data_IF_260057360174
#
_entry.id   IF_260057360174
#
_cell.length_a   1.000
_cell.length_b   1.000
_cell.length_c   1.000
_cell.angle_alpha   90.00
_cell.angle_beta   90.00
_cell.angle_gamma   90.00
#
_symmetry.space_group_name_H-M   'P 1'
#
loop_
_entity.id
_entity.type
_entity.pdbx_description
1 polymer ?
#
# COMPACT_ATOMS: atom_id res chain seq x y z
N UNK A 1 3.23 12.02 23.27
CA UNK A 1 2.99 13.48 23.63
C UNK A 1 3.04 14.38 22.40
N UNK A 2 4.27 14.09 21.18
CA UNK A 2 4.40 14.83 19.86
C UNK A 2 3.82 13.87 18.77
N UNK A 3 3.01 14.59 17.76
CA UNK A 3 2.91 13.85 16.79
C UNK A 3 3.24 15.09 15.50
N UNK A 4 3.15 16.15 15.25
CA UNK A 4 3.18 17.07 14.50
C UNK A 4 4.58 17.09 13.31
N UNK A 5 5.40 16.22 13.88
CA UNK A 5 6.71 15.97 13.04
C UNK A 5 6.62 14.34 12.33
N UNK A 6 5.50 14.11 12.39
CA UNK A 6 4.82 13.10 11.89
C UNK A 6 3.67 13.18 10.71
N UNK A 7 3.34 14.02 11.06
CA UNK A 7 2.33 14.88 9.83
C UNK A 7 2.67 15.77 9.08
N UNK A 8 2.44 15.31 7.55
CA UNK A 8 1.37 14.78 7.05
C UNK A 8 2.73 12.94 6.74
N UNK A 9 2.11 12.12 6.52
CA UNK A 9 2.03 11.15 6.42
C UNK A 9 3.36 11.11 4.89
N UNK A 10 4.07 10.15 5.17
CA UNK A 10 4.85 9.69 3.87
C UNK A 10 4.22 8.95 3.08
N UNK A 11 4.52 8.93 2.15
CA UNK A 11 4.41 7.38 1.33
C UNK A 11 5.77 7.02 0.61
N UNK A 12 6.15 6.11 0.54
CA UNK A 12 7.02 4.71 0.27
C UNK A 12 6.52 4.03 -0.77
N UNK A 13 7.86 3.43 -1.13
CA UNK A 13 7.47 2.04 -2.07
C UNK A 13 8.71 1.32 -1.80
N UNK A 14 7.95 0.26 -2.36
CA UNK A 14 8.87 -1.29 -2.39
C UNK A 14 8.85 -1.81 -3.82
N UNK A 15 10.10 -2.29 -4.41
CA UNK A 15 11.53 -2.48 -3.53
C UNK A 15 12.04 -0.85 -3.56
N UNK A 16 12.94 -0.47 -2.63
CA UNK A 16 13.51 0.77 -2.41
C UNK A 16 14.37 1.58 -3.51
N UNK A 17 14.22 2.25 -4.04
CA UNK A 17 15.20 2.77 -5.04
C UNK A 17 16.35 3.44 -4.33
N UNK A 18 17.51 3.08 -4.94
CA UNK A 18 18.55 4.00 -4.77
C UNK A 18 18.56 5.29 -5.76
N UNK A 19 18.44 6.39 -4.79
CA UNK A 19 18.83 7.94 -5.18
C UNK A 19 17.62 8.16 -5.99
N UNK A 20 16.08 7.58 -5.72
CA UNK A 20 15.14 7.54 -6.14
C UNK A 20 14.93 6.78 -7.70
N UNK A 21 15.67 5.81 -7.90
CA UNK A 21 15.65 5.50 -9.07
C UNK A 21 15.86 3.68 -9.17
N UNK A 22 15.22 3.25 -10.41
CA UNK A 22 15.72 2.01 -10.40
C UNK A 22 15.82 1.57 -11.93
N UNK A 23 17.28 0.82 -12.05
CA UNK A 23 17.38 0.69 -13.26
C UNK A 23 18.08 -0.81 -13.29
N UNK A 24 17.77 -1.49 -14.31
CA UNK A 24 17.58 -3.42 -14.51
C UNK A 24 18.14 -3.35 -15.78
N UNK A 25 18.50 -4.26 -16.66
CA UNK A 25 18.67 -4.94 -18.06
C UNK A 25 17.21 -6.10 -18.26
N UNK A 26 17.01 -5.56 -18.98
CA UNK A 26 15.87 -6.96 -19.75
C UNK A 26 17.55 -8.06 -20.12
N UNK A 27 16.33 -9.37 -19.98
CA UNK A 27 17.15 -10.21 -20.21
C UNK A 27 18.32 -10.81 -18.98
N UNK A 28 18.73 -9.95 -18.48
CA UNK A 28 19.51 -10.24 -17.08
C UNK A 28 18.91 -10.30 -15.68
N UNK A 29 18.35 -11.44 -15.16
CA UNK A 29 17.99 -11.90 -13.98
C UNK A 29 18.83 -11.12 -12.94
N UNK A 30 20.04 -11.44 -12.98
CA UNK A 30 20.92 -10.38 -12.02
C UNK A 30 20.33 -9.05 -11.56
N UNK A 31 20.69 -8.57 -13.06
CA UNK A 31 20.09 -6.98 -12.45
C UNK A 31 19.15 -6.63 -11.94
N UNK A 32 18.26 -7.16 -11.31
CA UNK A 32 17.03 -6.87 -10.50
C UNK A 32 16.27 -8.18 -9.57
N UNK A 33 17.19 -8.81 -8.93
CA UNK A 33 17.65 -9.68 -7.93
C UNK A 33 17.06 -9.00 -6.53
N UNK A 34 17.95 -8.17 -6.53
CA UNK A 34 17.82 -7.45 -5.47
C UNK A 34 16.44 -6.52 -5.22
N UNK A 35 16.08 -6.15 -6.60
CA UNK A 35 14.43 -5.91 -6.40
C UNK A 35 13.59 -6.67 -6.06
N UNK A 36 13.98 -7.86 -6.20
CA UNK A 36 12.81 -9.09 -6.29
C UNK A 36 12.86 -9.17 -4.54
N UNK A 37 14.14 -9.33 -4.56
CA UNK A 37 13.87 -9.83 -3.23
C UNK A 37 13.91 -9.06 -2.30
N UNK A 38 13.80 -7.54 -2.10
CA UNK A 38 13.07 -6.73 -1.21
C UNK A 38 11.68 -7.02 -1.64
N UNK A 39 11.44 -7.21 -2.63
CA UNK A 39 9.89 -7.49 -2.75
C UNK A 39 8.61 -8.71 -1.65
N UNK A 40 9.70 -9.29 -2.23
CA UNK A 40 9.82 -11.08 -1.25
C UNK A 40 9.87 -11.10 -0.21
N UNK A 41 11.09 -10.09 0.57
CA UNK A 41 10.62 -9.85 1.82
C UNK A 41 9.93 -8.93 2.87
N UNK A 42 9.27 -7.82 1.99
CA UNK A 42 8.40 -7.18 2.29
C UNK A 42 7.08 -7.79 2.50
N UNK A 43 6.56 -9.05 1.35
CA UNK A 43 5.17 -9.28 1.27
C UNK A 43 5.45 -10.16 1.75
N UNK A 44 6.56 -10.88 2.81
CA UNK A 44 6.49 -12.40 3.71
C UNK A 44 5.57 -12.16 4.36
N UNK A 45 5.11 -10.74 5.27
CA UNK A 45 4.45 -10.45 6.42
C UNK A 45 3.03 -10.57 6.12
N UNK A 46 2.63 -10.63 4.28
CA UNK A 46 1.22 -10.55 4.44
C UNK A 46 1.10 -11.73 3.54
N UNK A 47 1.55 -13.34 3.99
CA UNK A 47 1.13 -14.55 3.85
C UNK A 47 0.19 -15.03 4.05
N UNK A 48 -0.55 -15.81 3.55
CA UNK A 48 -1.89 -16.05 4.15
C UNK A 48 -2.10 -16.87 5.66
N UNK A 49 -0.90 -18.06 5.47
CA UNK A 49 -0.46 -18.60 6.78
C UNK A 49 -0.02 -18.24 8.05
N UNK A 50 0.47 -16.30 7.75
CA UNK A 50 0.74 -15.84 8.22
C UNK A 50 -0.68 -14.96 9.18
N UNK A 51 -1.41 -15.22 8.73
CA UNK A 51 -2.80 -14.34 9.17
C UNK A 51 -3.72 -15.23 9.89
N UNK A 52 -3.36 -16.75 9.89
CA UNK A 52 -4.57 -17.59 10.14
C UNK A 52 -5.07 -17.12 11.73
N UNK A 53 -4.45 -16.72 12.45
CA UNK A 53 -4.58 -16.98 14.02
C UNK A 53 -6.10 -15.59 14.40
N UNK A 54 -7.47 -16.22 14.59
CA UNK A 54 -7.92 -15.61 14.88
C UNK A 54 -8.49 -14.47 15.79
N UNK A 55 -7.69 -14.76 17.16
CA UNK A 55 -7.31 -13.13 17.95
C UNK A 55 -6.35 -12.62 17.67
N UNK A 56 -5.72 -12.22 16.63
CA UNK A 56 -4.71 -11.55 16.27
C UNK A 56 -5.47 -10.88 14.98
N UNK A 57 -5.94 -11.63 14.32
CA UNK A 57 -6.42 -10.87 12.83
C UNK A 57 -8.21 -11.25 12.49
N UNK A 58 -9.04 -10.20 11.57
CA UNK A 58 -10.39 -10.56 11.17
C UNK A 58 -10.79 -10.21 10.24
N UNK A 59 -11.63 -10.73 9.28
CA UNK A 59 -11.64 -10.91 7.70
C UNK A 59 -12.59 -8.65 7.86
N UNK A 60 -12.08 -8.36 7.06
CA UNK A 60 -12.57 -7.26 6.83
C UNK A 60 -13.12 -7.01 5.33
N UNK A 61 -14.27 -5.61 5.04
CA UNK A 61 -14.65 -5.99 3.81
C UNK A 61 -13.99 -5.78 2.76
N UNK A 62 -14.59 -6.97 1.65
CA UNK A 62 -14.00 -7.26 0.42
C UNK A 62 -13.59 -6.24 -0.27
N UNK A 63 -14.58 -5.27 -0.27
CA UNK A 63 -14.57 -3.89 -0.96
C UNK A 63 -14.23 -2.94 0.38
N UNK A 64 -13.75 -1.74 -0.64
CA UNK A 64 -13.21 -0.29 0.19
C UNK A 64 -14.49 -0.27 1.31
N UNK A 65 -14.24 0.11 2.89
CA UNK A 65 -15.55 0.48 3.68
C UNK A 65 -14.99 1.58 4.45
N UNK A 66 -15.88 2.10 5.06
CA UNK A 66 -15.83 2.91 6.30
C UNK A 66 -14.07 2.97 7.30
N UNK A 67 -13.59 3.55 7.99
CA UNK A 67 -12.69 3.48 9.35
C UNK A 67 -13.04 2.14 10.23
N UNK A 68 -12.69 1.36 10.82
CA UNK A 68 -12.96 0.56 11.69
C UNK A 68 -12.08 0.94 12.98
N UNK A 69 -13.32 1.56 13.71
CA UNK A 69 -12.65 2.24 15.42
C UNK A 69 -12.85 0.79 15.83
N UNK A 70 -11.39 0.46 16.48
CA UNK A 70 -11.66 -0.65 17.60
C UNK A 70 -11.61 0.26 19.51
N UNK A 71 -11.94 0.28 19.66
CA UNK A 71 -12.15 1.24 20.61
C UNK A 71 -11.14 2.63 20.81
N UNK A 72 -10.76 3.31 22.15
CA UNK A 72 -9.88 4.25 22.45
C UNK A 72 -8.61 3.40 22.60
N UNK A 73 -7.59 4.52 22.28
CA UNK A 73 -6.12 3.89 23.02
C UNK A 73 -5.75 3.35 24.57
N UNK A 74 -6.37 4.25 25.43
CA UNK A 74 -6.57 3.94 26.81
C UNK A 74 -7.36 3.20 27.07
N UNK A 75 -8.08 2.25 26.93
CA UNK A 75 -9.41 1.54 27.10
C UNK A 75 -8.64 0.11 27.61
N UNK A 76 -9.41 -0.47 28.66
CA UNK A 76 -8.73 -1.72 29.30
C UNK A 76 -8.89 -2.98 28.17
N UNK A 77 -9.64 -2.99 26.93
CA UNK A 77 -9.80 -3.89 26.18
C UNK A 77 -7.91 -3.96 25.69
N UNK A 78 -7.76 -5.47 25.65
CA UNK A 78 -6.36 -5.78 25.37
C UNK A 78 -5.94 -5.54 23.76
N UNK A 79 -5.06 -6.36 22.86
CA UNK A 79 -4.43 -5.87 21.74
C UNK A 79 -5.67 -6.20 20.79
N UNK A 80 -5.50 -4.93 19.77
CA UNK A 80 -6.62 -4.79 18.39
C UNK A 80 -6.31 -5.76 17.48
N UNK A 81 -7.20 -6.59 16.69
CA UNK A 81 -6.93 -7.33 15.98
C UNK A 81 -6.92 -6.17 14.53
N UNK A 82 -5.86 -7.25 13.93
CA UNK A 82 -5.55 -6.34 11.93
C UNK A 82 -6.75 -6.99 11.24
N UNK A 83 -6.85 -6.18 10.57
CA UNK A 83 -7.72 -6.36 9.51
C UNK A 83 -6.35 -7.57 8.44
N UNK A 84 -7.21 -8.49 8.07
CA UNK A 84 -6.22 -9.37 7.14
C UNK A 84 -6.03 -8.71 5.50
N UNK A 85 -4.92 -8.54 5.54
CA UNK A 85 -4.90 -8.33 3.60
C UNK A 85 -4.18 -9.79 2.99
N UNK A 86 -5.05 -9.85 2.11
CA UNK A 86 -4.42 -11.14 1.22
C UNK A 86 -3.81 -10.48 0.03
N UNK A 87 -2.41 -10.75 -0.19
CA UNK A 87 -1.20 -11.01 -0.99
C UNK A 87 -2.09 -10.85 -2.69
N UNK A 88 -3.27 -11.55 -2.71
CA UNK A 88 -4.04 -11.98 -4.43
C UNK A 88 -4.77 -10.30 -4.36
N UNK A 89 -5.08 -9.55 -3.61
CA UNK A 89 -5.74 -8.52 -3.79
C UNK A 89 -4.67 -7.31 -4.69
N UNK A 90 -2.86 -7.77 -4.65
CA UNK A 90 -2.56 -6.96 -5.67
C UNK A 90 -1.80 -7.47 -7.17
N UNK A 91 -2.99 -7.95 -6.80
CA UNK A 91 -3.33 -9.14 -8.87
C UNK A 91 -1.74 -8.68 -9.16
N UNK A 92 -1.51 -8.71 -9.98
CA UNK A 92 -0.34 -9.21 -10.80
C UNK A 92 0.84 -8.73 -10.17
N UNK A 93 0.89 -8.23 -9.49
CA UNK A 93 2.08 -8.07 -8.54
C UNK A 93 2.00 -8.45 -7.31
N UNK A 94 1.41 -9.12 -7.11
CA UNK A 94 1.32 -10.11 -5.68
C UNK A 94 2.12 -11.18 -5.69
N UNK A 95 3.03 -11.37 -6.72
CA UNK A 95 4.35 -12.67 -6.53
C UNK A 95 3.67 -14.17 -6.20
N UNK A 96 2.10 -14.21 -7.04
CA UNK A 96 1.13 -15.74 -6.75
C UNK A 96 1.72 -16.29 -8.37
N UNK A 97 1.80 -15.72 -9.52
CA UNK A 97 1.32 -15.83 -10.55
C UNK A 97 3.01 -15.46 -11.13
N UNK A 98 3.74 -14.79 -11.26
CA UNK A 98 5.10 -14.25 -11.54
C UNK A 98 5.79 -13.07 -10.56
N UNK A 99 6.51 -14.26 -9.74
CA UNK A 99 7.86 -14.40 -9.05
C UNK A 99 8.38 -13.30 -9.16
N UNK A 100 8.46 -12.37 -10.73
CA UNK A 100 9.82 -11.30 -11.06
C UNK A 100 9.07 -10.15 -10.66
N UNK A 101 7.54 -9.74 -10.52
CA UNK A 101 6.81 -8.71 -10.40
C UNK A 101 6.92 -8.01 -11.15
N UNK A 102 6.85 -8.16 -12.80
CA UNK A 102 6.93 -7.79 -14.31
C UNK A 102 8.45 -6.90 -14.64
N UNK A 103 9.44 -7.34 -13.57
CA UNK A 103 10.70 -7.35 -13.79
C UNK A 103 10.97 -7.93 -15.49
N UNK A 104 10.96 -9.06 -15.30
CA UNK A 104 11.36 -9.59 -16.46
C UNK A 104 10.52 -9.45 -17.58
N UNK A 105 9.47 -9.04 -17.71
CA UNK A 105 9.11 -7.95 -19.12
C UNK A 105 8.88 -6.78 -18.75
N UNK A 106 9.90 -6.11 -18.23
CA UNK A 106 10.21 -4.58 -18.33
C UNK A 106 8.74 -3.77 -17.78
N UNK A 107 7.63 -4.45 -17.09
CA UNK A 107 6.66 -3.73 -16.27
C UNK A 107 7.08 -4.40 -15.25
N UNK A 108 8.03 -3.06 -14.25
CA UNK A 108 8.24 -3.51 -13.27
C UNK A 108 6.86 -3.20 -12.29
N UNK A 109 6.37 -4.03 -10.65
CA UNK A 109 5.80 -3.61 -10.27
C UNK A 109 6.01 -2.38 -9.05
N UNK A 110 5.78 -1.72 -8.45
CA UNK A 110 5.96 -1.00 -7.35
C UNK A 110 5.01 -0.92 -6.42
N UNK A 111 5.38 -1.65 -4.86
CA UNK A 111 4.10 -1.87 -4.15
C UNK A 111 4.23 -0.13 -3.21
N UNK A 112 3.16 0.45 -3.05
CA UNK A 112 3.08 1.88 -2.61
C UNK A 112 3.08 1.28 -1.52
N UNK A 113 3.23 2.42 -0.04
CA UNK A 113 2.99 2.19 1.13
C UNK A 113 2.85 3.76 1.70
N UNK A 114 1.49 3.86 2.36
CA UNK A 114 1.58 4.49 3.43
C UNK A 114 2.02 4.71 4.65
N UNK A 115 2.82 5.67 5.36
CA UNK A 115 3.52 5.41 6.52
C UNK A 115 2.46 5.65 7.52
N UNK A 116 2.96 4.91 8.97
CA UNK A 116 1.69 4.89 10.07
C UNK A 116 1.94 5.45 10.87
N UNK A 117 0.75 6.21 11.01
CA UNK A 117 0.47 7.04 12.39
C UNK A 117 -0.40 6.96 13.04
N UNK A 118 -0.23 7.19 14.79
CA UNK A 118 -0.85 6.56 15.54
C UNK A 118 -2.14 7.13 15.44
N UNK A 119 -3.89 6.53 15.33
CA UNK A 119 -4.87 7.67 15.47
C UNK A 119 -4.96 8.70 14.26
N UNK A 120 -4.38 7.77 13.30
CA UNK A 120 -4.42 8.95 11.74
C UNK A 120 -5.52 8.54 11.22
N UNK A 121 -6.81 8.95 10.36
CA UNK A 121 -7.71 8.70 9.87
C UNK A 121 -7.39 9.94 8.16
N UNK A 122 -6.94 9.50 7.15
CA UNK A 122 -6.87 9.80 6.16
C UNK A 122 -8.29 10.25 5.24
N UNK A 123 -8.61 11.46 5.05
CA UNK A 123 -9.85 12.11 4.44
C UNK A 123 -9.71 11.94 3.11
N UNK A 124 -10.28 10.96 2.27
CA UNK A 124 -10.61 11.59 0.71
C UNK A 124 -10.88 12.42 0.41
N UNK A 125 -10.74 12.71 -1.01
CA UNK A 125 -10.50 14.26 -1.86
C UNK A 125 -12.26 14.57 -1.61
N UNK A 126 -12.83 15.33 -1.05
CA UNK A 126 -14.58 15.63 -0.72
C UNK A 126 -14.78 16.20 -2.38
N UNK A 127 -14.19 16.78 -3.37
CA UNK A 127 -14.72 16.94 -4.66
C UNK A 127 -13.87 16.80 -5.75
N UNK A 128 -14.03 16.13 -7.02
CA UNK A 128 -13.49 16.43 -7.80
C UNK A 128 -13.10 17.50 -8.72
N UNK A 129 -13.46 18.84 -8.60
CA UNK A 129 -13.00 19.47 -9.19
C UNK A 129 -11.79 20.30 -8.33
N UNK A 130 -11.17 19.59 -7.89
CA UNK A 130 -9.68 20.05 -7.04
C UNK A 130 -8.57 19.26 -7.66
N UNK A 131 -9.24 17.57 -7.88
CA UNK A 131 -8.50 17.14 -8.38
C UNK A 131 -7.79 17.32 -9.84
N UNK A 132 -6.94 16.21 -10.90
CA UNK A 132 -6.72 16.27 -12.17
C UNK A 132 -7.77 15.27 -12.18
N UNK A 133 -7.81 15.59 -13.58
CA UNK A 133 -8.81 14.92 -14.44
C UNK A 133 -8.57 13.54 -14.44
N UNK A 134 -7.71 12.68 -14.88
CA UNK A 134 -7.19 11.47 -14.31
C UNK A 134 -7.63 11.05 -12.71
N UNK A 135 -7.56 11.69 -12.04
CA UNK A 135 -7.42 11.42 -10.71
C UNK A 135 -9.19 10.89 -10.41
N UNK A 136 -9.80 12.29 -11.08
CA UNK A 136 -11.44 12.13 -10.82
C UNK A 136 -12.25 10.94 -11.15
N UNK A 137 -11.69 10.26 -12.67
CA UNK A 137 -12.28 9.39 -12.82
C UNK A 137 -12.11 8.20 -11.81
N UNK A 138 -10.51 8.08 -11.20
CA UNK A 138 -10.32 7.21 -10.21
C UNK A 138 -10.96 7.28 -8.75
N UNK A 139 -11.66 8.33 -8.38
CA UNK A 139 -12.60 8.57 -7.23
C UNK A 139 -13.43 7.36 -6.54
N UNK A 140 -13.57 6.92 -5.79
CA UNK A 140 -13.73 5.99 -5.02
C UNK A 140 -14.29 6.14 -3.66
N UNK A 141 -15.63 6.38 -3.16
CA UNK A 141 -15.79 6.08 -1.86
C UNK A 141 -14.90 5.37 -0.79
N UNK A 142 -14.48 5.67 0.43
CA UNK A 142 -13.98 5.32 1.37
C UNK A 142 -12.10 4.61 0.43
N UNK A 143 -11.71 5.11 -0.38
CA UNK A 143 -10.46 5.29 -0.87
C UNK A 143 -9.37 6.55 -0.44
N UNK A 144 -8.52 6.09 -0.48
CA UNK A 144 -7.57 7.38 -0.73
C UNK A 144 -6.87 7.36 -1.90
N UNK A 145 -6.94 8.05 -3.07
CA UNK A 145 -6.42 8.17 -4.56
C UNK A 145 -5.11 8.06 -4.71
N UNK A 146 -4.36 7.34 -5.06
CA UNK A 146 -2.70 7.29 -5.76
C UNK A 146 -3.00 7.63 -7.03
N UNK A 147 -2.13 8.57 -7.57
CA UNK A 147 -1.64 9.16 -8.87
C UNK A 147 -0.49 9.11 -9.19
N UNK A 148 0.50 8.30 -9.40
CA UNK A 148 1.44 8.10 -10.86
C UNK A 148 1.51 8.70 -11.89
N UNK A 149 2.36 10.26 -12.16
CA UNK A 149 2.23 10.98 -13.25
C UNK A 149 4.35 11.00 -13.15
N UNK A 150 4.45 11.28 -14.62
CA UNK A 150 6.25 11.84 -15.10
C UNK A 150 5.85 13.12 -14.08
N UNK A 151 7.14 13.01 -13.43
CA UNK A 151 7.90 14.49 -12.40
C UNK A 151 8.17 15.77 -13.28
N UNK A 152 8.39 15.58 -14.58
CA UNK A 152 8.89 16.45 -15.49
C UNK A 152 8.36 16.42 -17.07
N UNK A 153 7.90 17.61 -17.48
CA UNK A 153 7.33 17.51 -19.11
C UNK A 153 8.37 16.71 -20.02
N UNK A 154 9.70 17.00 -19.56
CA UNK A 154 10.29 16.23 -20.83
C UNK A 154 10.14 14.49 -20.87
N UNK A 155 9.69 14.00 -19.70
CA UNK A 155 9.53 12.98 -19.54
C UNK A 155 7.66 12.53 -20.21
N UNK A 156 7.03 13.43 -20.21
CA UNK A 156 5.70 13.20 -20.98
C UNK A 156 5.83 12.37 -21.80
N UNK A 157 4.92 11.42 -22.44
CA UNK A 157 5.22 10.06 -23.40
C UNK A 157 6.29 9.10 -23.13
N UNK A 158 7.19 9.10 -22.04
CA UNK A 158 8.09 8.13 -21.73
C UNK A 158 7.20 7.24 -20.75
N UNK A 159 6.27 7.72 -20.63
CA UNK A 159 5.94 6.44 -19.22
C UNK A 159 5.05 5.71 -19.61
N UNK A 160 4.85 4.05 -20.16
CA UNK A 160 4.26 3.49 -20.15
C UNK A 160 2.61 3.52 -19.84
N UNK A 161 1.65 2.83 -19.78
CA UNK A 161 0.84 2.45 -19.07
C UNK A 161 0.82 1.76 -17.56
N UNK A 162 0.17 2.73 -16.71
CA UNK A 162 0.31 3.13 -15.05
C UNK A 162 -0.97 1.98 -14.97
N UNK A 163 -0.67 0.95 -14.34
CA UNK A 163 -2.33 -0.10 -13.76
C UNK A 163 -2.00 0.52 -12.51
N UNK A 164 -2.97 -0.16 -11.82
CA UNK A 164 -3.05 -0.09 -10.04
C UNK A 164 -3.93 -1.27 -9.46
N UNK A 165 -3.21 -1.65 -8.60
CA UNK A 165 -3.38 -2.93 -8.12
C UNK A 165 -3.76 -2.82 -6.65
N UNK A 166 -4.56 -3.72 -5.80
CA UNK A 166 -5.54 -3.45 -4.52
C UNK A 166 -6.65 -3.08 -4.28
N UNK A 167 -7.30 -3.04 -3.05
CA UNK A 167 -8.78 -2.69 -3.21
C UNK A 167 -8.88 -1.49 -3.32
N UNK A 168 -9.73 -1.20 -4.14
CA UNK A 168 -10.15 0.06 -4.88
C UNK A 168 -9.00 1.08 -5.78
N UNK A 169 -7.83 0.56 -5.95
CA UNK A 169 -6.35 0.72 -6.40
C UNK A 169 -5.98 2.31 -5.80
N UNK A 170 -6.28 2.07 -4.53
CA UNK A 170 -5.44 2.98 -3.20
C UNK A 170 -5.61 2.51 -2.14
N UNK A 171 -5.87 3.31 -1.03
CA UNK A 171 -5.62 3.33 0.51
C UNK A 171 -7.16 2.98 0.73
N UNK A 172 -7.61 1.87 1.18
CA UNK A 172 -8.91 1.89 1.88
C UNK A 172 -9.03 2.41 3.36
N UNK A 173 -10.29 2.72 3.30
CA UNK A 173 -10.31 3.47 5.10
C UNK A 173 -10.45 2.49 6.13
N UNK A 174 -10.67 1.33 5.67
CA UNK A 174 -11.48 0.08 7.05
C UNK A 174 -10.02 -0.31 7.58
N UNK A 175 -8.41 -0.24 7.10
CA UNK A 175 -7.26 -0.67 7.49
C UNK A 175 -6.93 0.56 8.80
N UNK A 176 -7.85 1.82 8.57
CA UNK A 176 -7.79 3.33 9.80
C UNK A 176 -8.51 3.21 10.69
N UNK A 177 -8.02 4.07 11.87
CA UNK A 177 -7.04 4.25 12.55
C UNK A 177 -5.98 2.93 12.77
N UNK A 178 -4.61 2.99 12.65
CA UNK A 178 -3.49 2.36 13.78
C UNK A 178 -3.64 2.80 14.89
N UNK A 179 -3.57 1.64 15.96
CA UNK A 179 -3.24 1.82 17.20
C UNK A 179 -2.03 1.75 17.62
N UNK A 180 -1.23 1.68 16.91
CA UNK A 180 0.05 1.93 17.35
C UNK A 180 0.97 -0.07 17.56
N UNK A 181 2.38 0.37 18.06
CA UNK A 181 3.08 -1.46 17.67
C UNK A 181 2.14 -2.15 18.92
N UNK A 182 1.87 -1.70 20.32
CA UNK A 182 1.94 -2.15 21.68
C UNK A 182 0.64 -2.43 21.50
N UNK A 183 -0.92 -2.14 20.81
CA UNK A 183 -2.13 -2.17 21.08
C UNK A 183 -2.07 -3.26 19.99
N UNK A 184 -1.45 -3.06 18.45
CA UNK A 184 -1.58 -3.36 17.30
C UNK A 184 0.03 -4.12 16.89
N UNK A 185 -0.02 -5.05 17.69
CA UNK A 185 1.86 -5.74 17.08
C UNK A 185 1.53 -6.36 16.05
N UNK A 186 0.23 -6.73 15.19
CA UNK A 186 -0.06 -7.62 13.85
C UNK A 186 -0.48 -6.99 12.94
N UNK A 187 -0.47 -5.43 13.27
CA UNK A 187 -1.15 -4.91 11.83
C UNK A 187 -0.33 -4.55 10.81
N UNK A 188 -1.28 -4.95 9.47
CA UNK A 188 -0.50 -5.13 8.35
C UNK A 188 -0.71 -3.86 7.30
#
# INVERSE_FOLDING_TARGET
TYQDRVAPPGLSHTPRSLKSEIAFKLGSPESYQDYVDAVNTFLKAYDDDKQTDQKKFEDCADVPAEYMNRGELESKDGVRKACRFKRSLLGDCSGLTDTTYGFSEGKPCLIVKLNRIVSFKPRPPVSATTLPAAVQAKLQPYVIPIHCTHRREEDLGKIGPIEYFGLGGGFPLQYYPYYGKLLHPHYL
#
